data_IF_691963735151
#
_entry.id   IF_691963735151
#
_cell.length_a   1.000
_cell.length_b   1.000
_cell.length_c   1.000
_cell.angle_alpha   90.00
_cell.angle_beta   90.00
_cell.angle_gamma   90.00
#
_symmetry.space_group_name_H-M   'P 1'
#
loop_
_entity.id
_entity.type
_entity.pdbx_description
1 polymer ?
#
# COMPACT_ATOMS: atom_id res chain seq x y z
N UNK A 1 47.18 -11.22 -16.09
CA UNK A 1 47.79 -11.23 -15.04
C UNK A 1 47.00 -11.68 -13.65
N UNK A 2 47.73 -11.52 -12.78
CA UNK A 2 47.00 -12.15 -11.25
C UNK A 2 45.92 -10.93 -10.58
N UNK A 3 46.17 -9.35 -11.17
CA UNK A 3 45.52 -8.26 -10.90
C UNK A 3 44.25 -8.13 -11.57
N UNK A 4 44.12 -8.74 -12.89
CA UNK A 4 42.80 -8.66 -13.88
C UNK A 4 42.08 -9.92 -13.33
N UNK A 5 42.55 -10.77 -12.58
CA UNK A 5 41.69 -12.23 -12.60
C UNK A 5 41.06 -11.30 -11.07
N UNK A 6 41.57 -11.05 -10.24
CA UNK A 6 41.06 -10.51 -8.78
C UNK A 6 39.98 -9.10 -9.18
N UNK A 7 40.42 -8.48 -10.10
CA UNK A 7 39.26 -7.43 -10.35
C UNK A 7 37.79 -7.73 -10.94
N UNK A 8 37.97 -8.76 -11.80
CA UNK A 8 37.08 -9.87 -12.83
C UNK A 8 36.13 -10.29 -11.41
N UNK A 9 36.94 -11.18 -10.68
CA UNK A 9 36.15 -11.92 -9.31
C UNK A 9 35.53 -10.57 -8.42
N UNK A 10 36.20 -9.26 -7.98
CA UNK A 10 35.64 -8.55 -7.24
C UNK A 10 34.15 -8.23 -7.91
N UNK A 11 34.41 -7.91 -9.16
CA UNK A 11 32.94 -7.36 -10.25
C UNK A 11 32.07 -8.31 -10.37
N UNK A 12 32.71 -9.71 -10.34
CA UNK A 12 30.98 -10.60 -10.20
C UNK A 12 30.94 -10.84 -8.56
N UNK A 13 31.48 -10.78 -7.74
CA UNK A 13 31.04 -10.78 -5.99
C UNK A 13 30.16 -9.61 -6.29
N UNK A 14 29.80 -8.62 -6.51
CA UNK A 14 29.44 -6.91 -6.69
C UNK A 14 27.77 -7.33 -7.50
N UNK A 15 28.38 -7.64 -8.79
CA UNK A 15 26.70 -8.00 -9.27
C UNK A 15 26.04 -9.15 -8.53
N UNK A 16 26.86 -10.37 -7.85
CA UNK A 16 26.28 -11.60 -7.01
C UNK A 16 25.14 -10.69 -5.83
N UNK A 17 26.35 -9.53 -4.97
CA UNK A 17 25.67 -8.88 -4.14
C UNK A 17 24.55 -7.65 -4.36
N UNK A 18 24.25 -7.14 -5.42
CA UNK A 18 23.51 -6.46 -6.14
C UNK A 18 22.40 -6.99 -6.45
N UNK A 19 22.52 -8.68 -7.43
CA UNK A 19 21.30 -8.87 -7.46
C UNK A 19 20.29 -9.37 -6.14
N UNK A 20 21.17 -9.96 -5.02
CA UNK A 20 20.56 -10.77 -4.31
C UNK A 20 19.71 -9.56 -3.45
N UNK A 21 20.51 -8.34 -3.37
CA UNK A 21 19.95 -7.38 -2.94
C UNK A 21 18.91 -6.72 -3.38
N UNK A 22 18.49 -6.61 -4.66
CA UNK A 22 17.55 -6.17 -5.60
C UNK A 22 16.56 -7.41 -5.13
N UNK A 23 16.62 -8.52 -5.27
CA UNK A 23 15.83 -9.27 -5.05
C UNK A 23 15.08 -9.55 -3.56
N UNK A 24 15.57 -9.01 -2.98
CA UNK A 24 15.52 -9.17 -1.09
C UNK A 24 14.50 -7.69 -0.78
N UNK A 25 14.78 -6.48 -2.10
CA UNK A 25 14.11 -5.31 -2.11
C UNK A 25 12.79 -5.90 -2.79
N UNK A 26 12.52 -6.20 -3.81
CA UNK A 26 11.36 -6.70 -4.72
C UNK A 26 10.36 -7.36 -3.45
N UNK A 27 11.35 -8.61 -3.19
CA UNK A 27 10.15 -9.40 -1.88
C UNK A 27 9.66 -8.91 -1.17
N UNK A 28 10.06 -7.43 -0.29
CA UNK A 28 10.36 -6.79 0.47
C UNK A 28 8.75 -5.55 0.07
N UNK A 29 9.23 -5.20 -0.91
CA UNK A 29 8.06 -4.39 -1.69
C UNK A 29 6.58 -5.43 -2.23
N UNK A 30 6.90 -6.37 -2.23
CA UNK A 30 6.10 -7.35 -2.79
C UNK A 30 5.29 -7.79 -1.39
N UNK A 31 5.85 -8.03 -0.19
CA UNK A 31 5.12 -8.52 0.96
C UNK A 31 4.30 -6.52 1.17
N UNK A 32 5.03 -5.56 1.14
CA UNK A 32 3.97 -4.48 1.13
C UNK A 32 3.09 -4.51 0.92
N UNK A 33 2.83 -5.10 -0.50
CA UNK A 33 1.43 -4.65 -1.18
C UNK A 33 0.62 -5.91 -0.40
N UNK A 34 0.96 -7.16 -0.46
CA UNK A 34 0.10 -7.69 0.83
C UNK A 34 -0.75 -7.56 1.87
N UNK A 35 0.34 -6.67 2.39
CA UNK A 35 0.02 -5.77 3.96
C UNK A 35 -0.82 -4.53 3.32
N UNK A 36 -0.90 -4.16 1.97
CA UNK A 36 -1.67 -2.80 2.11
C UNK A 36 -2.33 -3.24 1.65
N UNK A 37 -3.27 -4.11 0.58
CA UNK A 37 -4.04 -5.30 0.35
C UNK A 37 -4.90 -5.26 1.39
N UNK A 38 -4.63 -6.21 2.35
CA UNK A 38 -5.25 -6.48 3.41
C UNK A 38 -5.61 -5.47 4.68
N UNK A 39 -5.05 -4.21 4.52
CA UNK A 39 -5.46 -2.48 5.11
C UNK A 39 -6.47 -2.32 4.46
N UNK A 40 -6.70 -2.22 3.35
CA UNK A 40 -7.75 -1.75 2.28
C UNK A 40 -8.87 -2.56 2.10
N UNK A 41 -8.72 -4.00 2.24
CA UNK A 41 -9.94 -4.87 2.64
C UNK A 41 -10.38 -4.30 3.35
N UNK A 42 -9.54 -4.67 4.83
CA UNK A 42 -9.90 -3.79 6.44
C UNK A 42 -10.91 -2.95 6.05
N UNK A 43 -10.39 -1.64 5.86
CA UNK A 43 -10.63 -0.39 5.22
C UNK A 43 -12.08 -0.28 4.75
N UNK A 44 -11.69 -1.07 3.45
CA UNK A 44 -13.43 -0.77 2.76
C UNK A 44 -14.82 -1.72 3.44
N UNK A 45 -14.09 -2.50 4.05
CA UNK A 45 -15.27 -3.46 4.80
C UNK A 45 -15.67 -2.05 6.12
N UNK A 46 -15.28 -1.55 6.43
CA UNK A 46 -15.82 -0.20 7.99
C UNK A 46 -16.24 0.56 6.89
N UNK A 47 -15.86 1.06 5.79
CA UNK A 47 -16.67 2.15 5.16
C UNK A 47 -17.92 1.55 4.88
N UNK A 48 -18.04 0.23 4.23
CA UNK A 48 -19.79 -0.40 4.10
C UNK A 48 -20.45 0.08 5.01
N UNK A 49 -19.84 -0.48 6.21
CA UNK A 49 -20.63 -0.21 7.66
C UNK A 49 -20.59 0.92 8.02
N UNK A 50 -20.20 1.57 7.71
CA UNK A 50 -20.24 3.17 8.25
C UNK A 50 -20.82 3.86 7.57
N UNK A 51 -21.12 3.70 5.59
CA UNK A 51 -21.93 4.07 5.21
C UNK A 51 -23.81 3.39 5.51
N UNK A 52 -23.74 2.08 5.91
CA UNK A 52 -24.63 1.76 6.23
C UNK A 52 -25.75 2.78 7.62
N UNK A 53 -24.59 2.41 8.34
CA UNK A 53 -24.78 3.46 10.04
C UNK A 53 -25.14 4.98 9.63
N UNK A 54 -24.51 5.66 8.07
CA UNK A 54 -24.89 6.98 8.45
C UNK A 54 -26.53 7.02 7.70
N UNK A 55 -26.82 6.22 6.67
CA UNK A 55 -27.90 6.38 5.85
C UNK A 55 -29.01 5.76 7.23
N UNK A 56 -28.67 4.92 8.07
CA UNK A 56 -29.33 4.64 9.02
C UNK A 56 -29.59 6.36 10.23
N UNK A 57 -28.44 6.92 10.14
CA UNK A 57 -28.45 8.05 11.46
C UNK A 57 -29.31 9.52 10.65
N UNK A 58 -29.44 9.51 8.91
CA UNK A 58 -29.98 10.21 7.89
C UNK A 58 -31.37 9.86 8.33
N UNK A 59 -31.78 8.85 8.13
CA UNK A 59 -33.37 8.47 8.30
C UNK A 59 -33.58 8.63 9.73
N UNK A 60 -32.84 8.58 11.02
CA UNK A 60 -33.75 8.72 12.04
C UNK A 60 -33.56 10.22 12.46
N UNK A 61 -32.87 10.95 11.80
CA UNK A 61 -32.59 12.66 12.17
C UNK A 61 -34.12 12.85 11.73
N UNK A 62 -34.02 13.10 10.15
CA UNK A 62 -35.49 13.03 9.71
C UNK A 62 -36.83 12.55 10.42
N UNK A 63 -36.99 11.76 11.02
CA UNK A 63 -37.88 11.22 11.95
C UNK A 63 -37.61 12.10 13.52
N UNK A 64 -36.70 12.90 13.55
CA UNK A 64 -37.02 12.97 14.89
C UNK A 64 -35.91 11.90 16.16
N UNK A 65 -36.42 10.83 15.82
CA UNK A 65 -35.33 10.11 16.57
C UNK A 65 -33.95 9.94 17.02
N UNK A 66 -32.95 10.84 16.36
CA UNK A 66 -32.01 11.29 16.67
C UNK A 66 -31.56 12.70 17.08
N UNK A 67 -31.09 12.73 17.75
CA UNK A 67 -29.74 14.27 18.65
C UNK A 67 -29.35 14.89 17.42
N UNK A 68 -28.88 16.31 17.55
CA UNK A 68 -28.06 16.73 17.20
C UNK A 68 -26.89 16.21 17.03
N UNK A 69 -26.41 15.76 18.48
CA UNK A 69 -24.85 15.71 18.52
C UNK A 69 -24.89 14.36 18.37
N UNK A 70 -25.74 13.42 18.28
CA UNK A 70 -25.88 12.19 18.07
C UNK A 70 -25.64 11.77 16.01
N UNK A 71 -26.08 12.71 15.61
CA UNK A 71 -25.93 12.71 14.43
C UNK A 71 -24.61 13.33 13.85
N UNK A 72 -24.06 14.26 14.75
CA UNK A 72 -22.82 14.89 14.66
C UNK A 72 -21.64 13.99 14.80
N UNK A 73 -21.97 12.98 15.55
CA UNK A 73 -21.15 11.83 16.09
C UNK A 73 -21.38 10.93 15.02
N UNK A 74 -22.37 10.57 14.40
CA UNK A 74 -22.19 9.62 12.73
C UNK A 74 -21.66 10.07 12.09
N UNK A 75 -21.88 11.47 11.74
CA UNK A 75 -21.17 12.19 11.04
C UNK A 75 -19.65 11.72 10.88
N UNK A 76 -19.42 12.51 12.25
CA UNK A 76 -18.07 12.27 12.22
C UNK A 76 -17.18 10.74 11.95
N UNK A 77 -18.04 9.74 12.28
CA UNK A 77 -17.64 8.42 12.45
C UNK A 77 -17.40 7.81 10.87
N UNK A 78 -18.69 8.58 9.97
CA UNK A 78 -18.47 8.24 8.55
C UNK A 78 -17.55 8.95 8.11
N UNK A 79 -16.64 9.85 8.55
CA UNK A 79 -15.89 10.85 7.65
C UNK A 79 -14.65 9.98 7.59
N UNK A 80 -14.62 9.95 9.13
CA UNK A 80 -13.03 9.09 9.87
C UNK A 80 -12.90 7.72 8.62
N UNK A 81 -14.12 6.77 8.18
CA UNK A 81 -14.16 5.54 7.83
C UNK A 81 -13.55 6.14 6.40
N UNK A 82 -14.54 6.96 6.02
CA UNK A 82 -14.13 7.41 4.25
C UNK A 82 -12.67 7.96 4.14
N UNK A 83 -11.57 8.88 5.22
CA UNK A 83 -10.41 9.21 4.99
C UNK A 83 -9.97 8.15 5.55
N UNK A 84 -9.81 7.00 6.04
CA UNK A 84 -9.02 5.73 6.38
C UNK A 84 -9.54 4.58 5.25
N UNK A 85 -10.47 4.51 4.50
CA UNK A 85 -10.49 4.03 3.12
C UNK A 85 -9.41 4.60 2.20
N UNK A 86 -10.06 6.03 1.87
CA UNK A 86 -8.73 6.84 1.20
C UNK A 86 -7.32 6.47 1.20
N UNK A 87 -6.84 6.83 2.35
CA UNK A 87 -5.49 6.76 2.86
C UNK A 87 -5.04 5.31 2.74
N UNK A 88 -6.22 4.15 2.91
CA UNK A 88 -5.58 2.68 2.30
C UNK A 88 -5.47 2.42 0.88
N UNK A 89 -6.25 3.13 0.19
CA UNK A 89 -6.49 3.07 -1.43
C UNK A 89 -5.14 4.03 -1.80
N UNK A 90 -4.84 5.14 -0.99
CA UNK A 90 -3.61 5.60 -1.82
C UNK A 90 -1.92 5.19 -1.50
N UNK A 91 -1.98 3.97 -0.20
CA UNK A 91 -0.93 3.61 0.38
C UNK A 91 -1.24 2.03 -0.57
N UNK A 92 -1.77 1.51 -1.16
CA UNK A 92 -1.72 0.02 -1.91
C UNK A 92 -1.15 0.99 -3.09
N UNK A 93 -2.04 1.96 -3.31
CA UNK A 93 -1.40 2.18 -5.01
C UNK A 93 0.25 2.55 -5.03
N UNK A 94 0.06 3.29 -3.86
CA UNK A 94 1.92 3.88 -3.38
C UNK A 94 2.87 2.75 -3.79
N UNK A 95 2.39 1.45 -2.91
CA UNK A 95 2.99 0.50 -2.87
C UNK A 95 3.27 -0.72 -4.15
N UNK A 96 1.88 -0.17 -4.63
CA UNK A 96 2.02 -1.35 -6.47
C UNK A 96 3.19 -0.41 -7.33
N UNK A 97 2.94 0.65 -7.18
CA UNK A 97 4.14 1.50 -8.15
C UNK A 97 5.29 1.54 -7.61
N UNK A 98 5.60 1.85 -6.34
CA UNK A 98 6.94 1.33 -5.93
C UNK A 98 7.57 -0.31 -6.39
N UNK A 99 6.58 -1.10 -6.15
CA UNK A 99 7.07 -2.38 -6.57
C UNK A 99 6.99 -2.26 -8.35
N UNK A 100 6.46 -1.69 -9.08
CA UNK A 100 6.44 -1.83 -10.66
C UNK A 100 7.55 -1.24 -10.98
N UNK A 101 8.26 0.15 -10.48
CA UNK A 101 9.31 0.88 -10.72
C UNK A 101 10.66 -0.51 -10.45
N UNK A 102 10.74 -0.76 -9.28
CA UNK A 102 11.87 -1.38 -9.00
C UNK A 102 12.01 -2.72 -9.92
N UNK A 103 10.64 -3.25 -10.65
CA UNK A 103 10.76 -4.15 -11.73
C UNK A 103 11.08 -3.82 -12.67
N UNK A 104 10.92 -2.46 -12.93
CA UNK A 104 11.65 -1.70 -14.32
C UNK A 104 12.64 -1.66 -14.09
N UNK A 105 13.28 -0.79 -13.09
CA UNK A 105 14.70 -0.78 -13.01
C UNK A 105 15.24 -2.52 -13.20
N UNK A 106 15.23 -3.68 -12.36
CA UNK A 106 15.80 -4.37 -12.71
C UNK A 106 15.49 -4.91 -14.18
N UNK A 107 14.64 -4.80 -14.83
CA UNK A 107 14.70 -5.25 -16.08
C UNK A 107 15.81 -4.39 -16.93
N UNK A 108 15.92 -2.63 -16.87
CA UNK A 108 16.58 -2.19 -17.22
C UNK A 108 18.21 -2.26 -17.38
N UNK A 109 18.06 -2.67 -16.06
CA UNK A 109 19.93 -3.14 -15.56
C UNK A 109 20.37 -4.35 -16.51
N UNK A 110 19.42 -5.29 -16.70
CA UNK A 110 19.52 -6.63 -17.17
C UNK A 110 19.69 -6.35 -18.79
N UNK A 111 18.85 -5.27 -19.40
CA UNK A 111 19.02 -4.87 -20.95
C UNK A 111 20.43 -4.26 -21.19
N UNK A 112 20.88 -3.07 -20.04
CA UNK A 112 22.22 -2.43 -20.15
C UNK A 112 24.06 -3.71 -20.65
N UNK A 113 23.35 -4.89 -20.03
CA UNK A 113 24.42 -5.74 -19.84
C UNK A 113 24.29 -6.77 -21.65
#
# INVERSE_FOLDING_TARGET
TTKSTTQRANKLRNVEYSENTVRSDIQTLYDTILEKKAAYDSAATAYESAKIAWNAAQIQKQNGSLSQIQFLQQEMAFLQAQSGFKCADLSLRQAMEDYNWAVKGVQVDVSAE
#
